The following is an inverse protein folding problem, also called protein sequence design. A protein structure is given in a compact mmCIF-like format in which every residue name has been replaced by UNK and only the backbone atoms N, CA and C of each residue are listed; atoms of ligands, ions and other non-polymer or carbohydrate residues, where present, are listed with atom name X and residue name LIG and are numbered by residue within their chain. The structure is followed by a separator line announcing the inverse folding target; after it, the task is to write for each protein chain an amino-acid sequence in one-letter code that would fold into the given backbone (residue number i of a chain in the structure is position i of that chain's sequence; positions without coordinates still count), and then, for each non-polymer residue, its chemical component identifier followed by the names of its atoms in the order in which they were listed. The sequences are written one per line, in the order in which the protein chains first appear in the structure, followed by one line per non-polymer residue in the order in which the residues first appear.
data_IF_608636619160
#
_entry.id   IF_608636619160
#
_cell.length_a   1.000
_cell.length_b   1.000
_cell.length_c   1.000
_cell.angle_alpha   90.00
_cell.angle_beta   90.00
_cell.angle_gamma   90.00
#
_symmetry.space_group_name_H-M   'P 1'
#
loop_
_entity.id
_entity.type
_entity.pdbx_description
1 polymer ?
#
# COMPACT_ATOMS: atom_id res chain seq x y z
N UNK A 1 73.67 -14.03 -2.66
CA UNK A 1 72.35 -13.73 -3.68
C UNK A 1 71.20 -14.07 -4.19
N UNK A 2 70.96 -15.03 -3.43
CA UNK A 2 69.48 -16.02 -3.16
C UNK A 2 68.17 -15.23 -2.57
N UNK A 3 68.81 -15.27 -1.75
CA UNK A 3 67.24 -14.79 -0.18
C UNK A 3 66.79 -13.18 -1.23
N UNK A 4 67.29 -12.40 -1.49
CA UNK A 4 66.57 -11.30 -2.08
C UNK A 4 65.59 -10.97 -2.97
N UNK A 5 65.74 -12.07 -3.85
CA UNK A 5 65.35 -12.38 -5.05
C UNK A 5 63.74 -13.04 -4.77
N UNK A 6 64.32 -14.08 -3.79
CA UNK A 6 63.20 -15.29 -3.36
C UNK A 6 62.01 -14.07 -2.53
N UNK A 7 62.46 -12.73 -1.63
CA UNK A 7 61.33 -12.03 -0.81
C UNK A 7 61.01 -10.75 -2.08
N UNK A 8 61.95 -9.98 -2.83
CA UNK A 8 60.63 -9.49 -3.81
C UNK A 8 60.36 -10.14 -4.82
N UNK A 9 60.24 -11.61 -5.22
CA UNK A 9 58.85 -12.20 -5.43
C UNK A 9 57.85 -12.64 -4.48
N UNK A 10 57.91 -13.09 -3.37
CA UNK A 10 56.92 -13.22 -2.38
C UNK A 10 56.02 -11.90 -2.59
N UNK A 11 56.98 -10.83 -2.41
CA UNK A 11 56.53 -9.26 -2.24
C UNK A 11 55.78 -8.98 -3.03
N UNK A 12 56.04 -9.27 -4.36
CA UNK A 12 55.36 -9.17 -5.62
C UNK A 12 53.92 -10.07 -6.06
N UNK A 13 54.44 -11.36 -5.55
CA UNK A 13 53.23 -11.92 -5.47
C UNK A 13 51.98 -11.48 -4.51
N UNK A 14 52.52 -11.32 -3.21
CA UNK A 14 51.53 -10.88 -2.54
C UNK A 14 51.20 -9.41 -2.86
N UNK A 15 51.29 -8.45 -3.36
CA UNK A 15 51.23 -7.51 -3.31
C UNK A 15 50.37 -7.55 -4.95
N UNK A 16 50.37 -8.26 -6.29
CA UNK A 16 49.51 -8.25 -7.29
C UNK A 16 48.44 -9.24 -6.68
N UNK A 17 48.17 -10.18 -5.97
CA UNK A 17 47.20 -10.51 -5.05
C UNK A 17 46.45 -9.87 -4.57
N UNK A 18 46.92 -8.86 -3.76
CA UNK A 18 45.84 -7.81 -2.71
C UNK A 18 45.45 -6.76 -3.90
N UNK A 19 46.27 -6.89 -4.61
CA UNK A 19 45.43 -5.67 -6.34
C UNK A 19 44.59 -6.12 -6.81
N UNK A 20 44.31 -7.87 -6.83
CA UNK A 20 43.49 -8.63 -7.74
C UNK A 20 41.98 -8.76 -6.63
N UNK A 21 42.70 -8.85 -5.52
CA UNK A 21 41.17 -8.65 -4.64
C UNK A 21 40.67 -7.45 -4.22
N UNK A 22 41.28 -6.48 -4.67
CA UNK A 22 40.87 -5.48 -4.55
C UNK A 22 40.16 -4.33 -5.96
N UNK A 23 40.71 -5.73 -7.16
CA UNK A 23 39.68 -5.08 -7.95
C UNK A 23 38.98 -6.04 -8.82
N UNK A 24 38.70 -7.27 -7.60
CA UNK A 24 37.28 -8.09 -7.65
C UNK A 24 36.39 -7.47 -7.40
N UNK A 25 35.43 -7.14 -8.56
CA UNK A 25 34.30 -6.63 -8.28
C UNK A 25 33.20 -7.51 -7.25
N UNK A 26 33.01 -6.73 -6.36
CA UNK A 26 32.17 -7.17 -5.41
C UNK A 26 31.35 -7.82 -6.04
N UNK A 27 31.40 -9.34 -6.59
CA UNK A 27 30.16 -10.69 -7.04
C UNK A 27 29.52 -10.71 -5.96
N UNK A 28 29.05 -10.30 -4.95
CA UNK A 28 27.51 -10.12 -4.66
C UNK A 28 27.02 -9.16 -5.54
N UNK A 29 26.02 -10.55 -6.30
CA UNK A 29 25.10 -9.85 -7.31
C UNK A 29 24.02 -9.69 -5.93
N UNK A 30 23.42 -8.67 -6.61
CA UNK A 30 22.62 -8.53 -5.48
C UNK A 30 21.65 -9.38 -5.72
N UNK A 31 21.41 -10.39 -5.04
CA UNK A 31 19.91 -11.56 -5.25
C UNK A 31 18.45 -10.75 -5.07
N UNK A 32 18.70 -9.39 -4.66
CA UNK A 32 17.66 -8.56 -4.57
C UNK A 32 17.43 -7.85 -5.93
N UNK A 33 17.91 -6.96 -6.66
CA UNK A 33 18.00 -6.50 -7.80
C UNK A 33 17.87 -7.87 -8.70
N UNK A 34 18.00 -8.98 -8.96
CA UNK A 34 18.22 -10.31 -9.54
C UNK A 34 16.63 -10.71 -9.51
N UNK A 35 16.49 -10.56 -8.56
CA UNK A 35 15.33 -11.23 -8.50
C UNK A 35 13.95 -10.42 -8.30
N UNK A 36 13.88 -9.55 -8.54
CA UNK A 36 13.19 -8.45 -9.20
C UNK A 36 12.40 -8.23 -11.22
N UNK A 37 12.13 -9.72 -10.77
CA UNK A 37 11.77 -10.17 -12.18
C UNK A 37 10.28 -9.26 -12.70
N UNK A 38 9.50 -9.05 -11.93
CA UNK A 38 8.58 -7.84 -12.13
C UNK A 38 8.83 -6.29 -12.86
N UNK A 39 9.85 -5.82 -12.45
CA UNK A 39 10.76 -5.10 -12.53
C UNK A 39 11.11 -5.05 -13.93
N UNK A 40 12.09 -6.24 -14.66
CA UNK A 40 12.65 -6.73 -15.90
C UNK A 40 11.71 -7.26 -16.84
N UNK A 41 10.53 -7.53 -16.31
CA UNK A 41 8.93 -7.55 -17.34
C UNK A 41 8.36 -6.17 -17.85
N UNK A 42 8.97 -5.16 -17.25
CA UNK A 42 8.35 -3.89 -17.62
C UNK A 42 9.79 -3.61 -18.81
N UNK A 43 10.85 -4.28 -18.83
CA UNK A 43 11.94 -3.70 -19.41
C UNK A 43 12.11 -2.24 -19.29
N UNK A 44 12.72 -2.03 -17.88
CA UNK A 44 12.77 -0.57 -17.18
C UNK A 44 13.72 0.35 -17.77
N UNK A 45 14.93 -0.38 -18.87
CA UNK A 45 16.06 0.41 -19.01
C UNK A 45 14.89 1.37 -20.36
N UNK A 46 14.09 0.62 -20.84
CA UNK A 46 13.01 1.51 -21.86
C UNK A 46 12.51 2.45 -21.25
N UNK A 47 11.20 2.30 -20.21
CA UNK A 47 10.50 2.97 -19.67
C UNK A 47 11.21 4.26 -19.34
N UNK A 48 13.12 4.12 -18.50
CA UNK A 48 13.27 4.83 -17.79
C UNK A 48 13.82 6.17 -18.80
N UNK A 49 14.18 5.68 -19.95
CA UNK A 49 14.59 6.64 -21.27
C UNK A 49 13.50 7.42 -21.45
N UNK A 50 12.15 7.15 -21.47
CA UNK A 50 10.75 8.34 -21.54
C UNK A 50 10.12 8.53 -20.01
N UNK A 51 10.54 8.11 -18.96
CA UNK A 51 9.72 9.08 -18.04
C UNK A 51 10.91 8.43 -16.96
N UNK A 52 10.55 8.91 -15.82
CA UNK A 52 11.54 8.17 -14.58
C UNK A 52 10.33 8.78 -13.45
N UNK A 53 9.26 9.20 -13.52
CA UNK A 53 8.36 9.88 -12.67
C UNK A 53 8.45 10.97 -11.62
N UNK A 54 9.70 11.44 -12.62
CA UNK A 54 10.25 12.91 -11.96
C UNK A 54 8.64 14.11 -11.80
N UNK A 55 8.85 14.98 -10.71
CA UNK A 55 8.16 15.89 -10.70
C UNK A 55 6.45 15.50 -10.16
N UNK A 56 6.52 13.80 -10.01
CA UNK A 56 5.26 13.64 -9.58
C UNK A 56 5.32 12.89 -8.03
N UNK A 57 4.00 13.50 -7.31
CA UNK A 57 3.97 12.73 -6.16
C UNK A 57 3.01 11.96 -5.53
N UNK A 58 3.46 10.90 -5.14
CA UNK A 58 2.55 9.73 -5.08
C UNK A 58 2.63 9.43 -3.75
N UNK A 59 1.00 9.39 -3.35
CA UNK A 59 0.90 9.31 -1.66
C UNK A 59 0.50 7.69 -1.60
N UNK A 60 1.27 7.28 -0.46
CA UNK A 60 0.98 6.17 -0.08
C UNK A 60 0.36 5.78 1.30
N UNK A 61 -0.89 5.68 1.22
CA UNK A 61 -1.60 5.35 2.55
C UNK A 61 -1.77 3.99 3.04
N UNK A 62 -1.06 3.64 3.81
CA UNK A 62 -0.61 2.45 4.12
C UNK A 62 -0.47 2.42 6.11
N UNK A 63 0.39 1.32 6.07
CA UNK A 63 1.20 1.59 7.72
C UNK A 63 2.37 2.08 7.74
N UNK A 64 2.44 3.31 7.01
CA UNK A 64 3.72 4.50 6.97
C UNK A 64 4.81 3.75 6.05
N UNK A 65 5.52 4.44 5.88
CA UNK A 65 6.83 4.54 5.44
C UNK A 65 8.17 4.62 5.96
N UNK A 66 9.30 3.69 6.47
CA UNK A 66 10.60 3.82 6.31
C UNK A 66 11.42 4.66 5.15
N UNK A 67 11.23 6.33 5.87
CA UNK A 67 11.86 7.09 4.57
C UNK A 67 13.49 6.87 4.61
N UNK A 68 13.88 6.14 5.76
CA UNK A 68 15.31 6.14 6.39
C UNK A 68 16.12 4.89 5.37
N UNK A 69 15.23 4.07 4.65
CA UNK A 69 15.42 2.91 4.12
C UNK A 69 16.51 3.53 2.78
N UNK A 70 17.59 2.78 2.81
CA UNK A 70 18.64 3.14 1.72
C UNK A 70 17.94 3.35 0.17
N UNK A 71 17.22 2.62 0.09
CA UNK A 71 16.69 2.39 -1.63
C UNK A 71 15.51 3.44 -1.59
N UNK A 72 15.23 4.35 -0.48
CA UNK A 72 13.85 5.29 -0.25
C UNK A 72 14.77 6.60 -0.03
N UNK A 73 15.77 6.58 0.33
CA UNK A 73 16.29 8.12 1.61
C UNK A 73 16.42 8.88 0.30
N UNK A 74 15.36 10.43 0.99
CA UNK A 74 15.43 11.19 -0.57
C UNK A 74 14.34 11.63 -1.24
N UNK A 75 13.49 10.38 -1.62
CA UNK A 75 12.58 10.08 -2.24
C UNK A 75 10.84 10.39 -1.61
N UNK A 76 11.43 9.86 -0.31
CA UNK A 76 10.16 9.82 1.39
C UNK A 76 9.94 11.47 1.82
N UNK A 77 8.81 11.97 1.52
CA UNK A 77 8.40 13.59 1.84
C UNK A 77 8.15 13.47 3.57
N UNK A 78 8.12 14.43 4.43
CA UNK A 78 7.50 14.57 5.12
C UNK A 78 5.96 14.29 5.30
N UNK A 79 5.65 13.31 5.83
CA UNK A 79 4.20 12.35 6.05
C UNK A 79 3.55 12.51 7.51
N UNK A 80 2.18 11.94 7.25
CA UNK A 80 0.95 12.32 8.77
C UNK A 80 0.95 11.03 8.91
N UNK A 81 0.18 10.81 10.14
CA UNK A 81 -0.15 9.81 10.73
C UNK A 81 -1.93 10.02 10.92
N UNK A 82 -2.77 9.30 10.66
CA UNK A 82 -4.38 9.37 10.94
C UNK A 82 -4.48 8.11 12.14
N UNK A 83 -3.49 7.00 12.41
CA UNK A 83 -3.42 6.02 13.31
C UNK A 83 -3.60 6.66 14.96
N UNK A 84 -3.82 5.68 15.94
CA UNK A 84 -4.02 6.01 17.17
C UNK A 84 -2.71 7.19 17.53
N UNK A 85 -2.71 8.25 18.64
CA UNK A 85 -1.89 8.85 18.71
C UNK A 85 -0.88 9.72 17.89
N UNK A 86 -1.88 9.80 16.25
CA UNK A 86 -0.93 11.01 15.75
C UNK A 86 0.59 10.38 15.49
N UNK A 87 1.08 11.83 14.59
CA UNK A 87 2.73 11.66 14.28
C UNK A 87 2.74 11.72 12.95
N UNK A 88 4.01 11.47 12.61
CA UNK A 88 4.81 11.28 11.64
C UNK A 88 4.32 9.98 10.74
N UNK A 89 4.73 9.80 9.33
CA UNK A 89 4.38 8.33 8.92
C UNK A 89 5.61 8.13 7.61
N UNK A 90 6.59 8.55 7.69
CA UNK A 90 7.83 8.58 7.40
C UNK A 90 9.11 8.35 8.15
N UNK A 91 9.17 7.89 8.90
CA UNK A 91 9.64 6.92 10.10
C UNK A 91 8.79 5.74 10.55
N UNK A 92 8.04 4.34 9.78
CA UNK A 92 8.07 3.57 10.56
C UNK A 92 9.07 2.68 10.46
N UNK A 93 8.62 1.80 11.65
CA UNK A 93 9.73 0.68 12.13
C UNK A 93 9.24 -0.51 12.27
N UNK A 94 8.04 -0.86 11.98
CA UNK A 94 6.70 -1.97 13.31
C UNK A 94 6.68 -2.65 11.80
N UNK A 95 5.40 -1.89 11.33
CA UNK A 95 5.24 -2.85 9.49
C UNK A 95 5.61 -2.24 8.59
N UNK A 96 6.12 -3.41 7.96
CA UNK A 96 7.20 -3.08 6.55
C UNK A 96 5.84 -2.95 5.03
N UNK A 97 4.54 -3.16 5.07
CA UNK A 97 3.51 -3.03 4.26
C UNK A 97 3.95 -1.85 3.62
N UNK A 98 3.68 -0.77 4.40
CA UNK A 98 4.03 0.71 3.72
C UNK A 98 5.40 1.01 2.85
N UNK A 99 6.23 0.90 3.71
CA UNK A 99 7.53 0.77 3.10
C UNK A 99 7.73 -0.05 1.55
N UNK A 100 7.67 -1.61 1.90
CA UNK A 100 7.34 -1.99 0.73
C UNK A 100 6.95 -1.37 -0.44
N UNK A 101 5.75 -0.67 -0.41
CA UNK A 101 4.67 -0.47 -1.58
C UNK A 101 5.52 1.17 -1.73
N UNK A 102 6.08 2.16 -0.85
CA UNK A 102 6.80 3.12 -1.66
C UNK A 102 8.05 2.74 -2.30
N UNK A 103 8.70 1.77 -1.91
CA UNK A 103 10.02 0.76 -2.79
C UNK A 103 9.87 0.44 -4.53
N UNK A 104 8.68 0.33 -4.34
CA UNK A 104 7.98 -0.69 -5.61
C UNK A 104 7.98 0.62 -6.62
N UNK A 105 7.39 1.63 -5.93
CA UNK A 105 7.06 2.53 -6.70
C UNK A 105 7.88 3.60 -6.73
N UNK A 106 9.01 4.28 -6.19
CA UNK A 106 10.18 4.61 -5.82
C UNK A 106 11.16 4.71 -5.15
N UNK A 107 11.76 3.56 -5.70
CA UNK A 107 13.19 2.84 -4.86
C UNK A 107 13.94 3.32 -5.81
N UNK A 108 15.17 4.04 -5.60
CA UNK A 108 15.89 4.25 -6.45
C UNK A 108 17.29 3.38 -6.49
N UNK A 109 17.55 2.08 -5.49
CA UNK A 109 18.50 1.63 -5.33
C UNK A 109 19.28 2.04 -4.61
N UNK A 110 20.91 1.36 -4.54
CA UNK A 110 21.86 1.60 -3.84
C UNK A 110 23.19 1.50 -4.38
N UNK A 111 24.29 1.39 -3.90
CA UNK A 111 25.71 0.82 -4.75
C UNK A 111 26.18 1.81 -6.02
N UNK A 112 27.11 1.08 -6.12
CA UNK A 112 27.23 2.08 -7.81
C UNK A 112 26.71 2.34 -8.92
N UNK A 113 25.89 3.08 -9.77
CA UNK A 113 25.16 3.50 -10.66
C UNK A 113 24.20 2.52 -9.95
N UNK A 114 23.75 2.94 -8.93
CA UNK A 114 22.06 2.18 -8.49
C UNK A 114 21.85 0.76 -8.41
N UNK A 115 23.13 0.00 -8.73
CA UNK A 115 23.13 -1.23 -9.27
C UNK A 115 22.62 -2.23 -7.90
N UNK A 116 22.51 -1.93 -7.01
CA UNK A 116 21.90 -2.51 -5.76
C UNK A 116 20.30 -2.17 -5.32
N UNK A 117 19.96 -3.44 -4.22
CA UNK A 117 18.64 -2.87 -3.72
C UNK A 117 17.52 -3.26 -4.37
N UNK A 118 16.54 -2.37 -3.87
CA UNK A 118 15.02 -2.12 -4.74
C UNK A 118 15.79 -0.76 -5.51
N UNK A 119 14.60 -1.15 -6.43
CA UNK A 119 14.59 -0.36 -7.57
C UNK A 119 13.24 -0.07 -8.13
N UNK A 120 12.23 0.88 -7.86
CA UNK A 120 10.55 0.74 -7.66
C UNK A 120 10.65 1.60 -9.56
N UNK A 121 9.47 1.23 -10.42
CA UNK A 121 9.61 1.37 -11.31
C UNK A 121 9.12 2.86 -12.00
N UNK A 122 9.31 4.24 -11.15
CA UNK A 122 8.95 5.14 -11.18
C UNK A 122 10.28 5.84 -10.26
N UNK A 123 11.56 5.54 -10.45
CA UNK A 123 12.84 5.86 -9.32
C UNK A 123 12.80 7.41 -9.00
N UNK A 124 12.18 8.35 -9.24
CA UNK A 124 12.04 9.76 -9.97
C UNK A 124 11.08 10.45 -8.90
N UNK A 125 9.61 9.70 -8.90
CA UNK A 125 8.77 9.86 -8.03
C UNK A 125 9.03 10.63 -6.34
N UNK A 126 8.15 11.27 -5.99
CA UNK A 126 8.15 11.39 -4.65
C UNK A 126 7.13 10.72 -3.83
N UNK A 127 7.21 10.29 -2.40
CA UNK A 127 5.97 9.51 -1.98
C UNK A 127 5.30 10.26 -0.80
N UNK A 128 4.44 10.19 -0.48
CA UNK A 128 3.89 11.28 0.45
C UNK A 128 3.25 10.06 1.56
N UNK A 129 3.93 9.97 2.87
CA UNK A 129 3.23 8.42 2.98
C UNK A 129 2.45 9.06 4.45
N UNK A 130 1.08 8.32 4.32
CA UNK A 130 0.11 8.77 4.91
C UNK A 130 -0.32 7.37 5.92
N UNK A 131 -0.07 7.28 6.86
CA UNK A 131 -0.26 6.18 8.09
C UNK A 131 -1.59 6.34 8.24
N UNK A 132 -2.14 5.22 7.95
CA UNK A 132 -4.29 4.93 8.41
C UNK A 132 -4.09 3.97 9.66
N UNK A 133 -5.12 4.38 10.25
CA UNK A 133 -5.85 3.46 11.12
C UNK A 133 -6.04 2.23 11.10
N UNK A 134 -5.24 0.89 11.70
CA UNK A 134 -5.34 -0.83 11.15
C UNK A 134 -6.07 -1.28 12.04
N UNK A 135 -7.12 -0.40 13.08
CA UNK A 135 -7.89 -1.54 14.44
C UNK A 135 -8.58 -1.79 13.52
N UNK A 136 -8.93 -3.52 14.15
CA UNK A 136 -9.70 -4.21 13.56
C UNK A 136 -10.86 -4.32 14.38
N UNK A 137 -11.78 -4.05 14.03
CA UNK A 137 -12.84 -3.89 14.31
C UNK A 137 -13.71 -2.77 14.03
N UNK A 138 -14.61 -2.30 13.28
CA UNK A 138 -15.49 -1.62 13.29
C UNK A 138 -14.69 -0.19 12.03
N UNK A 139 -14.83 0.87 11.90
CA UNK A 139 -14.35 1.71 11.20
C UNK A 139 -12.94 1.67 10.23
N UNK A 140 -12.55 0.58 10.30
CA UNK A 140 -10.86 0.03 9.80
C UNK A 140 -10.73 0.49 8.42
N UNK A 141 -11.81 1.20 7.51
CA UNK A 141 -11.42 2.17 6.60
C UNK A 141 -11.37 3.75 6.77
N UNK A 142 -11.46 4.50 7.76
CA UNK A 142 -11.66 5.49 7.16
C UNK A 142 -10.56 6.37 6.89
N UNK A 143 -10.78 6.71 5.85
CA UNK A 143 -9.88 6.85 4.49
C UNK A 143 -10.21 8.53 4.04
N UNK A 144 -11.40 8.80 4.49
CA UNK A 144 -11.66 10.21 4.85
C UNK A 144 -10.59 11.37 4.70
N UNK A 145 -10.10 11.34 5.86
CA UNK A 145 -9.06 12.19 6.44
C UNK A 145 -7.74 12.27 5.62
N UNK A 146 -6.76 10.61 5.11
CA UNK A 146 -6.31 10.62 4.30
C UNK A 146 -6.23 10.92 2.98
N UNK A 147 -7.05 10.58 2.60
CA UNK A 147 -7.98 11.07 1.28
C UNK A 147 -7.56 12.66 0.75
N UNK A 148 -8.51 13.24 2.01
CA UNK A 148 -8.22 14.83 1.94
C UNK A 148 -6.58 15.11 1.84
N UNK A 149 -5.92 15.06 3.05
CA UNK A 149 -4.70 15.13 3.01
C UNK A 149 -3.45 14.90 2.28
N UNK A 150 -3.87 13.64 1.13
CA UNK A 150 -3.09 13.44 0.26
C UNK A 150 -3.46 14.31 -1.00
N UNK A 151 -4.46 15.19 -1.27
CA UNK A 151 -5.41 15.50 -2.51
C UNK A 151 -4.56 17.16 -1.66
N UNK A 152 -4.43 17.71 -0.45
CA UNK A 152 -4.12 18.62 -0.49
C UNK A 152 -2.54 19.08 -0.25
N UNK A 153 -2.08 18.18 -0.22
CA UNK A 153 -0.60 18.17 0.11
C UNK A 153 0.35 17.91 -1.83
N UNK A 154 -1.20 17.65 -2.49
CA UNK A 154 -0.71 17.85 -3.92
C UNK A 154 -0.02 16.60 -4.77
N UNK A 155 -0.37 15.29 -4.16
CA UNK A 155 -0.81 13.97 -4.27
C UNK A 155 -1.26 14.12 -5.95
N UNK A 156 -0.49 13.43 -6.80
CA UNK A 156 -1.37 13.17 -8.35
C UNK A 156 -1.64 11.95 -8.20
N UNK A 157 -1.31 11.33 -7.37
CA UNK A 157 -1.56 9.65 -7.84
C UNK A 157 -1.67 9.32 -6.07
N UNK A 158 -2.89 8.78 -5.66
CA UNK A 158 -2.57 7.96 -4.48
C UNK A 158 -2.89 6.73 -4.50
N UNK A 159 -1.87 5.98 -3.75
CA UNK A 159 -1.69 4.50 -3.74
C UNK A 159 -2.33 3.93 -2.65
N UNK A 160 -3.39 3.03 -3.30
CA UNK A 160 -4.09 2.03 -1.91
C UNK A 160 -4.37 0.72 -1.66
N UNK A 161 -2.83 0.20 -1.02
CA UNK A 161 -3.00 -1.26 -1.44
C UNK A 161 -3.75 -2.17 -0.14
N UNK A 162 -4.45 -1.66 0.26
CA UNK A 162 -5.59 -2.75 0.77
C UNK A 162 -7.06 -2.68 0.46
N UNK A 163 -7.59 -3.30 1.07
CA UNK A 163 -8.59 -4.41 0.75
C UNK A 163 -9.78 -4.48 1.77
N UNK A 164 -11.11 -4.01 2.22
CA UNK A 164 -12.23 -4.93 3.24
C UNK A 164 -13.55 -5.17 2.17
N UNK A 165 -14.30 -6.15 2.83
CA UNK A 165 -15.66 -6.06 2.37
C UNK A 165 -16.41 -4.97 2.92
N UNK A 166 -16.03 -4.17 3.32
CA UNK A 166 -16.93 -3.33 4.07
C UNK A 166 -17.27 -2.13 3.39
N UNK A 167 -18.94 -1.45 3.26
CA UNK A 167 -19.54 -0.31 2.19
C UNK A 167 -18.52 0.93 2.90
N UNK A 168 -17.91 1.81 2.34
CA UNK A 168 -17.88 2.96 2.25
C UNK A 168 -18.90 3.87 3.14
N UNK A 169 -18.45 4.58 4.12
CA UNK A 169 -19.20 5.37 4.86
C UNK A 169 -19.22 6.93 3.43
N UNK A 170 -20.53 7.44 3.59
CA UNK A 170 -20.66 8.68 3.05
C UNK A 170 -19.54 9.92 3.07
N UNK A 171 -18.89 9.86 4.32
CA UNK A 171 -17.72 10.45 4.62
C UNK A 171 -16.87 10.09 3.44
N UNK A 172 -16.15 8.78 3.35
CA UNK A 172 -15.36 8.33 2.49
C UNK A 172 -15.56 8.28 1.02
N UNK A 173 -16.91 8.15 0.80
CA UNK A 173 -17.20 8.35 -0.81
C UNK A 173 -16.95 9.89 -1.10
N UNK A 174 -17.44 10.71 -0.35
CA UNK A 174 -17.35 12.43 -0.56
C UNK A 174 -15.53 12.49 -0.67
N UNK A 175 -14.82 11.80 0.59
CA UNK A 175 -14.03 12.15 0.20
C UNK A 175 -12.74 11.60 -1.43
N UNK A 176 -13.18 10.50 -1.75
CA UNK A 176 -13.26 9.74 -3.46
C UNK A 176 -13.53 10.81 -4.51
N UNK A 177 -14.78 10.98 -4.09
CA UNK A 177 -15.33 12.31 -5.18
C UNK A 177 -14.32 13.74 -5.05
N UNK A 178 -14.06 13.96 -3.60
CA UNK A 178 -13.18 15.31 -3.67
C UNK A 178 -11.61 14.83 -4.54
N UNK A 179 -11.43 13.68 -4.06
CA UNK A 179 -10.11 13.36 -5.26
C UNK A 179 -10.23 13.40 -6.16
N UNK A 180 -11.43 13.02 -6.81
CA UNK A 180 -11.31 12.87 -8.20
C UNK A 180 -11.60 14.20 -8.69
N UNK A 181 -12.65 15.15 -8.25
CA UNK A 181 -12.50 16.74 -8.77
C UNK A 181 -11.85 17.16 -8.55
N UNK A 182 -10.50 17.04 -7.53
CA UNK A 182 -9.00 17.43 -8.10
C UNK A 182 -8.05 16.93 -8.69
N UNK A 183 -8.45 16.01 -9.62
CA UNK A 183 -8.30 15.30 -10.77
C UNK A 183 -6.63 14.24 -10.12
N UNK A 184 -7.05 13.92 -9.11
CA UNK A 184 -6.04 12.67 -8.49
C UNK A 184 -6.37 11.30 -8.92
N UNK A 185 -5.47 10.61 -9.39
CA UNK A 185 -5.98 9.15 -10.11
C UNK A 185 -6.03 8.34 -8.90
N UNK A 186 -6.91 7.68 -8.17
CA UNK A 186 -6.94 7.01 -6.91
C UNK A 186 -6.73 5.28 -7.62
N UNK A 187 -5.62 4.55 -7.06
CA UNK A 187 -5.80 2.77 -7.52
C UNK A 187 -5.67 2.52 -6.26
N UNK A 188 -6.21 1.26 -6.36
CA UNK A 188 -6.38 0.23 -4.99
C UNK A 188 -6.61 -1.57 -5.59
N UNK A 189 -6.49 -2.10 -4.57
CA UNK A 189 -6.06 -3.39 -4.76
C UNK A 189 -7.27 -4.21 -4.72
N UNK A 190 -7.68 -5.32 -5.35
CA UNK A 190 -8.67 -5.53 -5.55
C UNK A 190 -9.05 -6.24 -4.34
N UNK A 191 -8.02 -7.19 -3.02
CA UNK A 191 -8.08 -8.00 -2.07
C UNK A 191 -7.49 -9.28 -2.22
N UNK A 192 -7.34 -10.31 -1.36
CA UNK A 192 -6.55 -11.53 -1.55
C UNK A 192 -7.07 -12.55 -0.92
N UNK A 193 -8.33 -12.76 -1.45
CA UNK A 193 -9.67 -13.68 -0.65
C UNK A 193 -9.97 -14.52 -2.18
N UNK A 194 -9.68 -14.31 -3.39
CA UNK A 194 -9.92 -15.46 -4.22
C UNK A 194 -11.49 -14.96 -4.49
N UNK A 195 -12.18 -14.15 -4.28
CA UNK A 195 -13.19 -14.01 -4.29
C UNK A 195 -14.07 -12.86 -5.40
N UNK A 196 -15.23 -13.19 -5.95
CA UNK A 196 -16.31 -11.77 -7.23
C UNK A 196 -16.60 -11.34 -5.81
N UNK A 197 -16.96 -10.81 -4.43
CA UNK A 197 -17.10 -10.08 -4.14
C UNK A 197 -16.72 -8.61 -4.06
N UNK A 198 -17.31 -7.86 -3.97
CA UNK A 198 -16.80 -6.34 -3.83
C UNK A 198 -15.93 -6.31 -2.71
N UNK A 199 -14.72 -5.60 -3.17
CA UNK A 199 -14.03 -5.05 -1.79
C UNK A 199 -13.41 -3.83 -1.94
N UNK A 200 -13.65 -2.92 -1.01
CA UNK A 200 -13.35 -1.38 -1.13
C UNK A 200 -12.02 -1.10 -0.54
N UNK A 201 -11.54 0.24 -0.98
CA UNK A 201 -11.69 0.74 -1.98
C UNK A 201 -11.93 0.95 -3.50
N UNK A 202 -11.44 -0.59 -4.07
CA UNK A 202 -10.96 -0.83 -5.32
C UNK A 202 -12.65 -0.81 -5.68
N UNK A 203 -13.92 -1.76 -5.44
CA UNK A 203 -15.41 -1.32 -6.13
C UNK A 203 -16.01 0.04 -5.96
N UNK A 204 -15.21 0.68 -5.52
CA UNK A 204 -15.78 2.64 -5.26
C UNK A 204 -15.59 3.04 -7.14
N UNK A 205 -16.69 3.95 -6.65
CA UNK A 205 -16.48 4.60 -8.64
C UNK A 205 -15.64 5.43 -8.33
N UNK A 206 -14.67 5.99 -9.21
CA UNK A 206 -13.50 6.77 -8.94
C UNK A 206 -12.26 6.26 -8.93
N UNK A 207 -12.24 4.84 -8.57
CA UNK A 207 -10.86 4.25 -8.80
C UNK A 207 -10.64 3.23 -9.45
N UNK A 208 -9.10 3.07 -9.67
CA UNK A 208 -8.41 2.43 -10.51
C UNK A 208 -8.17 1.05 -9.63
N UNK A 209 -9.17 0.24 -9.75
CA UNK A 209 -9.11 -1.31 -9.18
C UNK A 209 -8.26 -1.84 -9.83
N UNK A 210 -6.85 -2.62 -9.07
CA UNK A 210 -6.09 -3.76 -9.65
C UNK A 210 -5.96 -4.88 -8.91
N UNK A 211 -5.42 -6.29 -9.81
CA UNK A 211 -5.52 -7.69 -9.51
C UNK A 211 -4.33 -7.80 -9.89
N UNK A 212 -3.93 -8.86 -8.97
CA UNK A 212 -2.82 -9.68 -9.54
C UNK A 212 -2.56 -10.78 -10.34
N UNK A 213 -1.09 -10.61 -11.55
CA UNK A 213 -0.86 -11.70 -11.65
C UNK A 213 0.65 -12.68 -11.24
N UNK A 214 0.81 -13.70 -12.02
CA UNK A 214 1.72 -14.13 -11.40
C UNK A 214 2.98 -14.16 -12.52
N UNK A 215 4.03 -14.76 -12.50
CA UNK A 215 5.12 -14.32 -13.65
C UNK A 215 4.71 -15.19 -14.70
N UNK A 216 4.05 -16.41 -14.96
CA UNK A 216 3.49 -16.98 -15.95
C UNK A 216 1.79 -16.07 -16.81
N UNK A 217 1.98 -14.81 -16.26
CA UNK A 217 0.52 -13.79 -16.63
C UNK A 217 -0.50 -14.56 -16.13
N UNK A 218 -0.78 -15.17 -15.82
CA UNK A 218 -2.10 -15.87 -14.70
C UNK A 218 -2.48 -15.04 -14.11
N UNK A 219 -3.74 -14.76 -13.52
CA UNK A 219 -4.12 -13.97 -12.25
C UNK A 219 -3.93 -15.17 -11.20
N UNK A 220 -3.57 -14.76 -10.08
CA UNK A 220 -3.89 -15.22 -8.76
C UNK A 220 -4.66 -15.70 -8.22
N UNK A 221 -4.78 -17.06 -7.75
CA UNK A 221 -5.98 -17.68 -6.74
C UNK A 221 -6.35 -16.88 -6.30
N UNK A 222 -5.75 -15.97 -5.55
CA UNK A 222 -5.96 -15.56 -4.44
C UNK A 222 -6.76 -13.85 -4.59
N UNK A 223 -6.28 -13.66 -5.70
CA UNK A 223 -6.66 -12.15 -6.53
C UNK A 223 -8.49 -12.23 -6.70
N UNK A 224 -9.13 -11.46 -5.99
CA UNK A 224 -10.39 -10.91 -6.22
C UNK A 224 -10.63 -10.61 -7.30
N UNK A 225 -11.54 -10.46 -7.73
CA UNK A 225 -12.07 -10.26 -9.09
C UNK A 225 -13.50 -9.88 -9.28
N UNK A 226 -14.12 -9.19 -10.13
CA UNK A 226 -15.17 -8.42 -10.65
C UNK A 226 -15.13 -7.57 -11.87
N UNK A 227 -16.54 -6.86 -12.08
CA UNK A 227 -16.72 -6.17 -12.97
C UNK A 227 -15.88 -4.87 -12.67
N UNK A 228 -15.46 -4.83 -11.64
CA UNK A 228 -14.63 -3.72 -10.98
C UNK A 228 -13.53 -3.29 -11.40
N UNK A 229 -12.85 -4.39 -11.72
CA UNK A 229 -11.63 -4.67 -11.66
C UNK A 229 -11.21 -4.03 -13.20
N UNK A 230 -10.18 -3.39 -13.26
CA UNK A 230 -9.64 -2.58 -14.81
C UNK A 230 -8.40 -2.51 -15.44
N UNK A 231 -7.24 -3.18 -14.14
CA UNK A 231 -6.31 -3.57 -14.79
C UNK A 231 -5.70 -4.56 -13.36
N UNK A 232 -4.57 -5.42 -14.52
CA UNK A 232 -4.01 -6.46 -13.26
C UNK A 232 -2.21 -6.45 -13.33
N UNK A 233 -1.55 -6.61 -12.88
CA UNK A 233 -0.28 -6.51 -12.40
C UNK A 233 0.77 -7.43 -12.22
N UNK A 234 2.13 -7.78 -11.89
CA UNK A 234 2.76 -8.76 -10.97
C UNK A 234 2.11 -8.60 -9.81
N UNK A 235 2.34 -9.95 -9.36
CA UNK A 235 1.97 -9.68 -7.55
C UNK A 235 2.31 -10.97 -6.77
N UNK A 236 2.88 -11.84 -7.66
CA UNK A 236 3.52 -13.12 -7.16
C UNK A 236 5.26 -12.85 -6.66
N UNK A 237 5.59 -13.25 -5.47
CA UNK A 237 6.85 -13.37 -4.95
C UNK A 237 7.57 -12.06 -5.52
N UNK A 238 6.94 -11.06 -5.06
CA UNK A 238 7.73 -9.41 -5.34
C UNK A 238 8.82 -9.32 -3.89
N UNK A 239 9.60 -8.73 -4.90
CA UNK A 239 10.74 -8.20 -3.52
C UNK A 239 10.73 -6.66 -3.54
N UNK A 240 10.92 -6.58 -2.44
CA UNK A 240 10.51 -5.28 -1.83
C UNK A 240 11.64 -4.50 -0.74
N UNK A 241 11.55 -3.76 0.14
CA UNK A 241 11.70 -2.88 1.04
C UNK A 241 11.36 -3.42 2.47
N UNK A 242 11.82 -3.69 3.54
CA UNK A 242 11.34 -3.98 4.69
C UNK A 242 11.88 -2.85 5.96
N UNK A 243 10.61 -2.58 6.60
CA UNK A 243 11.44 -1.98 7.68
C UNK A 243 12.12 -2.99 8.74
N UNK A 244 11.98 -3.96 9.70
CA UNK A 244 13.02 -4.80 10.35
C UNK A 244 13.73 -5.78 9.36
N UNK A 245 13.01 -6.30 8.25
CA UNK A 245 14.39 -6.65 7.33
C UNK A 245 14.46 -5.55 6.65
N UNK A 246 15.82 -5.65 5.51
CA UNK A 246 16.07 -4.91 4.88
C UNK A 246 15.51 -5.24 3.75
N UNK A 247 14.57 -6.31 3.41
CA UNK A 247 14.24 -6.90 1.83
C UNK A 247 13.67 -7.90 2.58
N UNK A 248 11.59 -7.70 1.72
CA UNK A 248 10.99 -8.79 2.10
C UNK A 248 10.95 -9.40 0.37
N UNK A 249 10.19 -10.59 0.49
CA UNK A 249 9.38 -11.11 -0.90
C UNK A 249 7.87 -11.42 -0.33
N UNK A 250 7.62 -11.29 -1.21
CA UNK A 250 5.65 -10.92 -0.69
C UNK A 250 4.90 -11.49 -2.22
N UNK A 251 3.69 -11.50 -2.14
CA UNK A 251 2.38 -11.99 -3.25
C UNK A 251 1.38 -11.57 -2.75
N UNK A 252 0.87 -10.72 -3.64
CA UNK A 252 -0.84 -10.00 -3.20
C UNK A 252 -1.10 -9.05 -4.08
N UNK A 253 -2.37 -8.51 -4.11
CA UNK A 253 -2.89 -7.27 -5.30
C UNK A 253 -1.99 -5.93 -4.46
N UNK A 254 -1.71 -5.64 -3.39
CA UNK A 254 -1.07 -4.66 -2.80
C UNK A 254 -0.07 -4.41 -3.76
N UNK A 255 0.93 -5.51 -4.57
CA UNK A 255 2.47 -5.22 -4.48
C UNK A 255 1.80 -5.12 -6.26
N UNK A 256 0.95 -5.38 -6.91
CA UNK A 256 0.38 -4.66 -8.08
C UNK A 256 -0.09 -3.89 -8.34
N UNK A 257 -0.68 -3.14 -6.89
CA UNK A 257 -1.19 -1.54 -6.73
C UNK A 257 -0.27 -0.45 -7.48
N UNK A 258 0.99 -0.89 -6.18
CA UNK A 258 2.01 -0.09 -6.43
C UNK A 258 2.44 -0.17 -7.43
N UNK A 259 2.74 -1.32 -8.68
CA UNK A 259 3.22 -1.03 -10.01
C UNK A 259 2.66 -0.06 -10.47
N UNK A 260 1.07 -0.20 -10.77
CA UNK A 260 -0.02 0.40 -11.28
C UNK A 260 -0.28 2.08 -11.02
N UNK A 261 0.41 2.15 -9.93
CA UNK A 261 0.81 3.72 -9.04
C UNK A 261 1.73 3.98 -9.64
N UNK A 262 2.71 3.76 -10.00
CA UNK A 262 3.82 3.67 -10.62
C UNK A 262 4.20 3.72 -11.90
N UNK A 263 3.32 3.24 -12.50
CA UNK A 263 2.88 3.22 -14.15
C UNK A 263 2.26 4.83 -14.15
N UNK A 264 1.11 5.22 -13.82
CA UNK A 264 0.87 6.51 -13.21
C UNK A 264 1.10 7.74 -13.22
N UNK A 265 2.32 7.36 -12.07
CA UNK A 265 3.30 8.61 -11.94
C UNK A 265 3.92 8.86 -13.23
N UNK A 266 4.61 7.98 -13.86
CA UNK A 266 5.39 7.64 -15.38
C UNK A 266 5.06 8.50 -16.23
N UNK A 267 3.09 7.98 -16.07
CA UNK A 267 2.20 8.96 -17.66
C UNK A 267 2.23 10.57 -17.07
N UNK A 268 1.78 10.48 -15.64
CA UNK A 268 1.61 12.27 -15.23
C UNK A 268 2.99 12.62 -15.25
N UNK A 269 4.42 12.42 -15.21
CA UNK A 269 5.49 12.82 -15.49
C UNK A 269 5.67 13.13 -16.76
N UNK A 270 5.67 12.17 -17.93
CA UNK A 270 5.59 12.53 -19.56
C UNK A 270 4.35 13.27 -20.05
N UNK A 271 3.08 13.28 -19.28
CA UNK A 271 1.93 14.31 -19.96
C UNK A 271 1.35 14.85 -19.03
N UNK A 272 1.66 15.89 -18.69
CA UNK A 272 0.93 16.25 -17.17
C UNK A 272 -0.11 17.08 -17.34
N UNK A 273 -0.17 16.93 -18.34
CA UNK A 273 -2.08 17.79 -19.17
C UNK A 273 -2.96 16.65 -19.35
N UNK A 274 -2.64 15.21 -18.98
CA UNK A 274 -3.58 14.23 -18.73
C UNK A 274 -4.29 14.31 -17.79
N UNK A 275 -5.70 14.13 -17.87
CA UNK A 275 -6.78 13.76 -16.56
C UNK A 275 -6.65 12.65 -15.74
N UNK A 276 -6.48 12.61 -14.49
CA UNK A 276 -6.56 11.15 -13.81
C UNK A 276 -7.28 9.82 -14.81
N UNK A 277 -8.48 10.46 -15.21
CA UNK A 277 -9.39 9.75 -16.25
C UNK A 277 -8.88 8.92 -17.52
N UNK A 278 -7.92 10.16 -18.26
CA UNK A 278 -7.21 10.39 -19.26
C UNK A 278 -5.44 9.43 -19.54
N UNK A 279 -5.23 9.10 -17.99
CA UNK A 279 -4.21 8.52 -17.26
C UNK A 279 -4.55 7.48 -17.50
N UNK A 280 -5.77 6.77 -16.77
CA UNK A 280 -6.13 5.28 -16.48
C UNK A 280 -6.51 5.03 -18.03
N UNK A 281 -7.33 5.95 -18.78
CA UNK A 281 -7.26 5.26 -20.28
C UNK A 281 -5.86 4.74 -20.98
N UNK A 282 -5.35 5.54 -21.18
CA UNK A 282 -3.74 5.63 -21.23
C UNK A 282 -3.07 3.92 -21.32
N UNK A 283 -3.59 3.56 -19.45
CA UNK A 283 -2.65 2.60 -18.93
C UNK A 283 -3.26 1.34 -19.76
N UNK A 284 -4.80 1.46 -19.71
CA UNK A 284 -5.71 0.49 -20.11
C UNK A 284 -5.48 0.19 -21.68
N UNK A 285 -5.86 1.07 -22.28
CA UNK A 285 -5.41 0.87 -23.76
C UNK A 285 -4.23 0.25 -24.76
N UNK A 286 -3.05 0.32 -23.87
CA UNK A 286 -1.97 -0.55 -23.98
C UNK A 286 -1.29 -1.54 -23.10
N UNK A 287 -2.84 -2.32 -22.17
CA UNK A 287 -2.30 -3.51 -21.40
C UNK A 287 -2.87 -4.62 -22.53
N UNK A 288 -2.35 -5.63 -22.31
CA UNK A 288 -2.67 -6.77 -23.04
C UNK A 288 -3.20 -7.96 -22.11
N UNK A 289 -3.73 -8.33 -22.22
CA UNK A 289 -4.17 -9.65 -21.70
C UNK A 289 -3.92 -10.66 -22.42
N UNK A 290 -3.25 -12.30 -21.64
CA UNK A 290 -2.39 -13.01 -21.82
C UNK A 290 -3.24 -13.80 -23.01
N UNK A 291 -2.57 -14.39 -23.69
CA UNK A 291 -3.02 -15.74 -24.92
C UNK A 291 -3.94 -16.38 -24.29
N UNK A 292 -5.27 -16.94 -24.79
CA UNK A 292 -6.39 -17.65 -24.56
C UNK A 292 -7.26 -17.54 -23.35
N UNK A 293 -7.12 -16.11 -23.13
CA UNK A 293 -8.18 -15.41 -22.33
C UNK A 293 -9.55 -14.66 -23.51
N UNK A 294 -9.59 -15.34 -24.67
CA UNK A 294 -10.22 -15.27 -25.31
C UNK A 294 -11.57 -15.47 -25.10
N UNK A 295 -12.59 -14.38 -25.65
CA UNK A 295 -13.91 -14.18 -25.72
C UNK A 295 -14.32 -13.54 -24.27
N UNK A 296 -14.04 -13.00 -23.70
CA UNK A 296 -14.22 -11.90 -22.69
C UNK A 296 -15.01 -10.68 -22.91
N UNK A 297 -16.17 -9.98 -22.14
CA UNK A 297 -16.07 -9.32 -22.63
C UNK A 297 -15.07 -8.33 -22.07
N UNK A 298 -14.71 -7.11 -22.60
CA UNK A 298 -13.69 -5.89 -21.75
C UNK A 298 -14.11 -4.91 -21.26
N UNK A 299 -14.18 -4.57 -20.03
CA UNK A 299 -13.23 -5.72 -19.34
C UNK A 299 -13.95 -6.88 -18.68
N UNK A 300 -12.55 -8.10 -18.71
CA UNK A 300 -12.88 -9.34 -18.20
C UNK A 300 -12.89 -9.08 -16.80
N UNK A 301 -13.90 -9.89 -15.74
CA UNK A 301 -14.09 -9.73 -14.67
C UNK A 301 -12.74 -9.99 -13.95
N UNK A 302 -12.00 -11.15 -14.30
CA UNK A 302 -10.25 -11.53 -14.08
C UNK A 302 -9.12 -10.52 -14.00
N UNK A 303 -9.16 -10.24 -15.40
CA UNK A 303 -8.03 -10.03 -16.29
C UNK A 303 -8.54 -8.10 -16.25
N UNK A 304 -9.76 -7.57 -15.97
CA UNK A 304 -10.00 -6.39 -16.46
C UNK A 304 -9.60 -5.67 -18.14
N UNK A 305 -8.64 -5.00 -18.51
CA UNK A 305 -8.09 -4.24 -19.78
C UNK A 305 -7.21 -5.49 -19.76
N UNK A 306 -6.28 -5.79 -19.11
CA UNK A 306 -5.00 -6.81 -19.07
C UNK A 306 -3.52 -6.38 -18.64
N UNK A 307 -3.01 -7.00 -18.23
CA UNK A 307 -1.13 -6.26 -17.93
C UNK A 307 -1.16 -5.30 -18.08
N UNK A 308 -0.56 -4.56 -17.27
CA UNK A 308 0.18 -2.87 -17.50
C UNK A 308 0.99 -3.23 -18.47
N UNK A 309 1.57 -2.27 -19.66
CA UNK A 309 2.75 -2.33 -20.38
C UNK A 309 3.17 -0.83 -20.07
N UNK A 310 4.02 -0.34 -19.27
CA UNK A 310 4.51 0.96 -18.78
C UNK A 310 5.14 1.89 -20.20
N UNK A 311 5.94 1.08 -20.73
CA UNK A 311 7.04 1.16 -21.67
C UNK A 311 5.65 1.79 -22.92
N UNK A 312 4.77 0.58 -23.45
CA UNK A 312 3.52 1.36 -24.38
C UNK A 312 2.84 2.76 -24.13
N UNK A 313 2.63 2.50 -22.68
CA UNK A 313 1.97 3.51 -22.65
C UNK A 313 2.85 4.65 -22.41
N UNK A 314 3.87 4.93 -22.19
CA UNK A 314 4.63 6.38 -22.43
C UNK A 314 5.18 6.70 -24.09
N UNK A 315 5.26 5.03 -24.91
CA UNK A 315 5.48 5.74 -26.29
C UNK A 315 4.86 5.16 -27.55
N UNK A 316 3.53 4.94 -27.56
CA UNK A 316 2.66 4.82 -28.46
C UNK A 316 1.96 5.77 -28.61
N UNK A 317 1.34 5.82 -29.88
CA UNK A 317 0.48 7.43 -30.33
C UNK A 317 -0.97 7.15 -29.79
N UNK A 318 -1.63 7.40 -28.52
CA UNK A 318 -2.26 7.36 -28.10
C UNK A 318 -3.40 8.61 -27.82
N UNK A 319 -4.51 8.76 -28.36
CA UNK A 319 -5.68 9.99 -28.34
C UNK A 319 -5.60 9.87 -26.37
N UNK A 320 -6.03 11.26 -26.49
CA UNK A 320 -6.21 11.60 -24.63
C UNK A 320 -7.49 10.98 -24.24
N UNK A 321 -8.51 10.61 -25.10
CA UNK A 321 -10.26 10.20 -24.77
C UNK A 321 -10.76 10.72 -23.73
N UNK A 322 -11.65 10.48 -23.67
CA UNK A 322 -12.54 11.02 -22.35
C UNK A 322 -12.25 11.64 -21.26
N UNK A 323 -12.32 12.51 -20.99
CA UNK A 323 -12.15 13.67 -19.56
C UNK A 323 -11.59 12.14 -18.37
N UNK A 324 -12.47 11.13 -18.50
CA UNK A 324 -13.11 10.63 -17.17
C UNK A 324 -12.41 8.92 -17.77
N UNK A 325 -12.28 9.05 -18.81
CA UNK A 325 -11.47 7.80 -19.26
C UNK A 325 -12.28 5.94 -18.86
N UNK A 326 -12.08 5.54 -18.55
CA UNK A 326 -12.60 3.88 -18.18
C UNK A 326 -13.28 4.00 -16.72
N UNK A 327 -13.51 5.08 -16.08
CA UNK A 327 -13.22 4.84 -14.37
C UNK A 327 -15.06 5.33 -14.21
N UNK A 328 -15.68 4.66 -13.68
CA UNK A 328 -17.02 4.86 -13.69
C UNK A 328 -16.92 5.99 -12.26
N UNK A 329 -17.44 7.19 -12.55
CA UNK A 329 -17.84 8.39 -11.62
C UNK A 329 -18.49 7.89 -10.83
N UNK A 330 -18.09 9.24 -9.20
CA UNK A 330 -19.09 8.76 -8.20
C UNK A 330 -19.91 10.02 -8.88
N UNK A 331 -21.40 9.37 -8.21
CA UNK A 331 -22.41 10.37 -8.32
C UNK A 331 -22.48 11.45 -7.48
N UNK A 332 -22.97 12.74 -8.78
CA UNK A 332 -22.47 14.10 -8.12
C UNK A 332 -23.98 13.99 -7.13
N UNK A 333 -23.85 13.82 -5.18
CA UNK A 333 -24.50 14.35 -4.76
C UNK A 333 -24.62 16.01 -4.71
N UNK A 334 -26.39 16.14 -5.48
CA UNK A 334 -27.11 17.14 -5.69
C UNK A 334 -26.87 18.09 -3.94
N UNK A 335 -25.82 18.53 -3.90
CA UNK A 335 -25.78 19.77 -2.51
C UNK A 335 -27.01 20.43 -2.62
N UNK A 336 -28.01 20.76 -2.41
CA UNK A 336 -28.91 21.55 -1.59
C UNK A 336 -28.47 22.91 -1.84
N UNK A 337 -27.78 23.66 -2.68
CA UNK A 337 -27.45 25.10 -3.04
C UNK A 337 -28.16 25.70 -3.44
N UNK A 338 -29.29 25.91 -3.19
CA UNK A 338 -30.59 26.33 -3.93
C UNK A 338 -31.90 27.32 -3.29
N UNK A 339 -30.85 28.40 -2.77
CA UNK A 339 -31.68 29.50 -2.11
C UNK A 339 -31.31 31.11 -3.15
N UNK A 340 -31.85 30.76 -4.56
CA UNK A 340 -32.22 32.13 -5.08
C UNK A 340 -32.68 32.91 -4.38
N UNK A 341 -31.95 34.26 -3.87
CA UNK A 341 -32.83 35.34 -3.51
C UNK A 341 -33.38 35.66 -4.83
N UNK A 342 -34.26 36.70 -4.64
CA UNK A 342 -35.55 38.03 -5.32
C UNK A 342 -36.93 36.83 -6.32
N UNK A 343 -37.92 37.58 -5.38
CA UNK A 343 -38.58 38.29 -6.15
C UNK A 343 -39.56 38.68 -4.96
N UNK A 344 -40.44 39.93 -5.44
CA UNK A 344 -41.37 40.59 -4.51
C UNK A 344 -42.79 40.34 -5.03
N UNK A 345 -43.62 40.42 -4.22
CA UNK A 345 -45.35 41.06 -4.32
C UNK A 345 -46.18 40.01 -4.97
N UNK A 346 -47.28 39.58 -4.20
CA UNK A 346 -48.78 39.03 -4.95
C UNK A 346 -49.22 37.99 -4.24
N UNK A 347 -50.31 38.85 -3.32
CA UNK A 347 -51.10 38.52 -2.43
C UNK A 347 -52.01 37.15 -3.52
N UNK A 348 -52.74 36.22 -2.37
CA UNK A 348 -53.62 35.19 -2.30
C UNK A 348 -53.52 34.13 -1.18
N UNK A 349 -54.40 34.46 -0.31
CA UNK A 349 -55.01 33.87 0.86
C UNK A 349 -55.07 31.68 0.14
N UNK A 350 -55.05 30.94 1.73
CA UNK A 350 -55.99 30.08 1.27
C UNK A 350 -55.14 28.44 1.75
N UNK A 351 -55.20 27.45 3.24
CA UNK A 351 -55.20 26.64 2.66
C UNK A 351 -54.60 25.67 4.04
N UNK A 352 -54.74 25.26 4.87
CA UNK A 352 -53.83 25.00 5.83
C UNK A 352 -53.93 23.08 5.92
N UNK A 353 -52.66 22.70 5.74
CA UNK A 353 -52.14 21.37 6.52
C UNK A 353 -50.46 21.73 7.29
N UNK A 354 -50.72 21.07 8.43
CA UNK A 354 -49.61 21.31 8.96
C UNK A 354 -48.85 19.76 8.92
N UNK A 355 -47.43 20.55 9.35
CA UNK A 355 -46.15 19.42 9.44
C UNK A 355 -45.94 19.89 10.66
N UNK A 356 -46.04 18.91 11.76
CA UNK A 356 -45.91 19.27 13.42
C UNK A 356 -44.05 19.12 13.14
N UNK A 357 -42.99 20.11 13.27
CA UNK A 357 -42.05 20.36 13.34
C UNK A 357 -41.87 20.23 15.01
N UNK A 358 -41.16 19.23 15.53
CA UNK A 358 -41.04 18.99 16.90
C UNK A 358 -39.89 20.04 17.77
N UNK A 359 -40.83 21.07 18.27
CA UNK A 359 -39.90 22.02 19.07
C UNK A 359 -39.87 21.98 20.26
N UNK A 360 -38.56 21.46 20.36
CA UNK A 360 -37.72 20.65 21.85
C UNK A 360 -37.84 22.49 22.49
N UNK A 361 -39.11 22.09 23.57
CA UNK A 361 -38.72 23.17 24.87
C UNK A 361 -37.23 23.75 25.62
N UNK A 362 -36.86 24.75 25.63
CA UNK A 362 -35.69 25.05 26.77
C UNK A 362 -35.52 24.43 27.66
N UNK A 363 -36.39 23.91 28.53
CA UNK A 363 -36.34 23.06 29.14
C UNK A 363 -35.81 21.56 29.27
N UNK A 364 -36.52 21.07 27.90
CA UNK A 364 -36.47 19.61 27.84
C UNK A 364 -34.88 19.02 27.08
N UNK A 365 -34.04 20.45 26.59
CA UNK A 365 -32.96 20.68 26.35
C UNK A 365 -31.95 20.40 27.65
N UNK A 366 -32.17 21.20 28.47
CA UNK A 366 -31.72 21.44 29.90
C UNK A 366 -31.72 19.81 30.80
N UNK A 367 -32.57 19.15 30.65
CA UNK A 367 -32.90 17.60 30.96
C UNK A 367 -31.96 17.04 30.14
N UNK A 368 -32.02 16.93 28.80
CA UNK A 368 -31.15 15.79 28.17
C UNK A 368 -29.37 16.02 28.65
N UNK A 369 -29.36 17.54 28.93
CA UNK A 369 -28.04 17.37 29.10
C UNK A 369 -27.25 16.97 30.93
N UNK A 370 -28.37 17.77 31.63
CA UNK A 370 -28.55 17.09 32.83
C UNK A 370 -28.39 15.44 33.19
N UNK A 371 -28.58 14.81 32.51
CA UNK A 371 -29.00 13.36 32.18
C UNK A 371 -28.03 12.55 31.71
N UNK A 372 -26.90 13.39 30.82
CA UNK A 372 -25.90 13.06 30.15
C UNK A 372 -24.43 13.49 30.98
N UNK A 373 -24.70 14.33 31.79
CA UNK A 373 -23.39 14.73 33.31
C UNK A 373 -23.61 13.51 34.16
N UNK A 374 -25.06 13.37 34.53
CA UNK A 374 -25.38 11.90 35.63
C UNK A 374 -24.49 11.08 34.91
N UNK A 375 -24.69 10.32 34.38
CA UNK A 375 -24.21 9.19 33.19
C UNK A 375 -22.57 8.89 33.41
N UNK A 376 -22.49 10.03 33.07
CA UNK A 376 -20.40 10.08 32.83
C UNK A 376 -20.17 10.33 34.23
N UNK A 377 -20.81 10.85 35.32
CA UNK A 377 -20.28 10.90 36.58
C UNK A 377 -20.58 9.55 37.22
N UNK A 378 -21.18 8.83 36.65
CA UNK A 378 -21.77 7.32 37.01
C UNK A 378 -20.59 6.05 36.63
N UNK A 379 -20.05 6.47 35.29
CA UNK A 379 -18.92 5.95 34.17
C UNK A 379 -18.01 5.75 34.83
N UNK A 380 -17.62 7.31 35.52
CA UNK A 380 -16.26 7.32 35.74
C UNK A 380 -16.33 7.14 37.34
N UNK A 381 -17.30 7.25 38.04
CA UNK A 381 -17.07 6.44 39.92
C UNK A 381 -16.66 4.85 39.42
N UNK A 382 -17.21 4.32 38.32
CA UNK A 382 -17.32 2.55 38.30
C UNK A 382 -15.93 2.20 37.50
N UNK A 383 -15.19 2.82 37.18
CA UNK A 383 -14.11 3.09 36.93
C UNK A 383 -13.03 3.48 37.57
N UNK A 384 -13.11 4.52 38.55
CA UNK A 384 -11.87 4.61 39.46
C UNK A 384 -12.41 3.30 40.68
N UNK A 385 -13.79 2.88 40.95
CA UNK A 385 -13.89 2.11 42.12
C UNK A 385 -13.03 0.64 41.49
N UNK A 386 -13.09 0.52 40.25
CA UNK A 386 -12.45 -0.56 39.35
C UNK A 386 -10.96 -0.63 39.58
N UNK A 387 -10.70 0.66 39.07
CA UNK A 387 -9.13 0.48 39.71
C UNK A 387 -8.89 0.89 40.77
N UNK A 388 -9.26 1.41 41.94
CA UNK A 388 -8.94 1.14 43.14
C UNK A 388 -8.82 -0.28 43.89
N UNK A 389 -9.68 -1.27 43.10
CA UNK A 389 -9.65 -2.96 43.39
C UNK A 389 -8.68 -3.62 42.63
N UNK A 390 -8.02 -3.01 41.96
CA UNK A 390 -6.88 -3.69 41.17
C UNK A 390 -5.58 -3.38 41.85
N UNK A 391 -5.49 -2.31 42.79
CA UNK A 391 -4.29 -1.98 43.20
C UNK A 391 -3.99 -1.86 45.10
N UNK A 392 -5.33 -2.90 45.51
CA UNK A 392 -5.17 -3.02 46.65
C UNK A 392 -3.78 -4.22 47.12
N UNK A 393 -3.17 -3.92 48.29
CA UNK A 393 -2.05 -4.94 48.78
C UNK A 393 -2.92 -6.05 49.06
N UNK A 394 -2.04 -7.70 48.71
CA UNK A 394 -2.35 -9.01 48.53
C UNK A 394 -2.62 -9.34 50.18
N UNK A 395 -3.85 -10.09 50.82
CA UNK A 395 -3.92 -10.17 52.37
C UNK A 395 -2.86 -11.47 52.70
N UNK A 396 -2.39 -11.20 53.72
CA UNK A 396 -1.45 -11.79 54.54
C UNK A 396 -1.49 -13.00 54.71
N UNK A 397 -1.00 -14.02 54.23
CA UNK A 397 -0.65 -15.65 55.04
C UNK A 397 -0.01 -15.85 55.79
N UNK A 398 -0.39 -16.26 57.08
CA UNK A 398 0.91 -16.84 58.48
C UNK A 398 1.58 -17.56 57.99
N UNK A 399 2.88 -18.07 58.20
CA UNK A 399 3.42 -18.89 58.06
C UNK A 399 3.93 -20.55 58.42
N UNK A 400 4.89 -20.90 57.84
CA UNK A 400 5.62 -22.33 58.82
C UNK A 400 6.54 -22.18 57.82
N UNK A 401 8.08 -22.34 58.91
CA UNK A 401 8.97 -22.84 58.22
C UNK A 401 9.87 -23.82 57.47
N UNK A 402 11.02 -24.07 57.29
CA UNK A 402 11.78 -25.34 56.81
C UNK A 402 12.78 -24.85 56.04
N UNK A 403 14.38 -25.01 56.31
CA UNK A 403 15.08 -24.61 55.16
C UNK A 403 15.93 -26.14 54.40
N UNK A 404 16.47 -25.16 52.97
CA UNK A 404 16.89 -26.12 52.07
C UNK A 404 17.66 -25.30 50.76
N UNK A 405 18.57 -25.58 50.52
CA UNK A 405 18.97 -24.19 49.21
C UNK A 405 18.95 -24.66 48.31
N UNK A 406 19.33 -23.77 46.63
CA UNK A 406 19.42 -24.31 45.54
C UNK A 406 18.86 -23.27 44.64
N UNK A 407 20.42 -23.12 44.25
CA UNK A 407 20.75 -22.10 43.28
C UNK A 407 19.61 -21.64 42.18
N UNK A 408 19.55 -20.45 42.16
CA UNK A 408 18.31 -19.43 40.97
C UNK A 408 18.92 -19.61 39.62
N UNK A 409 17.86 -20.39 38.70
CA UNK A 409 18.29 -19.80 37.15
C UNK A 409 17.17 -18.82 36.57
N UNK A 410 17.65 -17.49 36.27
CA UNK A 410 17.02 -16.44 36.00
C UNK A 410 15.47 -17.16 34.91
N UNK A 411 14.63 -16.02 34.95
CA UNK A 411 13.30 -16.92 34.21
C UNK A 411 13.63 -16.24 32.71
N UNK A 412 13.15 -17.25 31.29
CA UNK A 412 12.77 -16.92 29.84
C UNK A 412 12.10 -16.13 29.96
N UNK A 413 11.66 -15.24 28.99
CA UNK A 413 10.96 -14.72 28.63
C UNK A 413 9.91 -15.71 27.60
N UNK A 414 8.51 -15.65 27.61
CA UNK A 414 7.38 -16.32 27.02
C UNK A 414 6.72 -16.08 26.30
N UNK A 415 7.42 -17.48 24.89
CA UNK A 415 7.20 -17.02 23.41
C UNK A 415 5.37 -17.51 23.06
N UNK A 416 5.13 -16.64 22.55
CA UNK A 416 4.02 -16.58 21.94
C UNK A 416 3.75 -17.59 20.68
N UNK A 417 2.45 -18.78 21.14
CA UNK A 417 2.72 -20.10 19.97
C UNK A 417 2.17 -19.58 19.02
N UNK A 418 2.81 -19.75 17.70
CA UNK A 418 2.71 -20.06 16.55
C UNK A 418 1.44 -21.19 15.82
N UNK A 419 0.84 -20.93 15.55
CA UNK A 419 -0.37 -21.88 15.03
C UNK A 419 -0.21 -23.04 13.90
N UNK A 420 0.24 -24.14 14.08
CA UNK A 420 0.29 -24.97 13.54
C UNK A 420 -0.47 -25.45 12.40
N UNK A 421 0.23 -25.57 11.51
CA UNK A 421 -0.53 -26.20 9.91
C UNK A 421 0.02 -27.38 10.04
N UNK A 422 -1.42 -28.52 9.54
CA UNK A 422 -1.08 -29.90 9.12
C UNK A 422 0.19 -30.18 8.52
N UNK A 423 0.56 -31.43 8.70
CA UNK A 423 1.88 -31.79 7.65
C UNK A 423 2.08 -32.43 6.66
N UNK A 424 2.19 -32.55 5.95
CA UNK A 424 2.46 -32.98 4.27
C UNK A 424 3.59 -34.50 4.97
N UNK A 425 3.21 -35.35 4.53
CA UNK A 425 3.94 -36.83 3.82
C UNK A 425 4.19 -36.98 2.13
N UNK A 426 5.63 -36.74 1.99
CA UNK A 426 6.45 -37.59 0.46
C UNK A 426 7.46 -37.10 0.63
N UNK A 427 7.89 -37.99 0.31
CA UNK A 427 9.43 -38.51 0.53
C UNK A 427 9.88 -37.62 -1.47
N UNK A 428 10.76 -37.04 -1.60
CA UNK A 428 11.25 -36.99 -2.72
C UNK A 428 12.23 -38.42 -3.43
N UNK A 429 12.42 -38.22 -4.60
CA UNK A 429 12.68 -39.10 -4.91
C UNK A 429 14.23 -38.75 -5.60
N UNK A 430 15.34 -39.54 -5.84
CA UNK A 430 16.86 -39.39 -6.29
C UNK A 430 16.84 -39.29 -7.34
N UNK A 431 17.71 -38.18 -7.72
CA UNK A 431 18.57 -37.79 -8.96
C UNK A 431 18.58 -39.12 -10.10
N UNK A 432 18.38 -38.94 -11.55
CA UNK A 432 19.07 -40.06 -12.28
C UNK A 432 20.70 -39.90 -12.71
N UNK A 433 21.23 -40.70 -13.08
CA UNK A 433 22.56 -40.52 -13.25
C UNK A 433 22.98 -39.99 -14.43
N UNK A 434 24.28 -39.33 -14.28
CA UNK A 434 24.81 -39.14 -15.46
C UNK A 434 25.84 -39.87 -16.31
N UNK A 435 25.05 -39.68 -17.69
CA UNK A 435 26.21 -40.58 -18.48
C UNK A 435 27.36 -39.71 -19.19
N UNK A 436 28.33 -40.43 -19.30
CA UNK A 436 29.21 -39.74 -19.67
C UNK A 436 28.94 -40.09 -21.03
N UNK A 437 30.01 -39.07 -22.04
CA UNK A 437 30.49 -38.79 -23.60
C UNK A 437 31.15 -39.66 -24.12
N UNK A 438 30.94 -40.82 -25.45
CA UNK A 438 31.32 -41.23 -26.08
C UNK A 438 31.29 -42.41 -26.92
N UNK A 439 30.93 -42.04 -28.38
CA UNK A 439 31.08 -42.57 -29.70
C UNK A 439 29.70 -42.08 -30.29
#
# INVERSE_FOLDING_TARGET
MSFTRTLRAVGGLAAAGALLFAAAPSASADYIRDGQWALDAFNPQKVWKESTGKNVTVAVIDSGVNGEHIDLKGNVLPGTSFADGGGTADHESGDDHGTAMAALIAGHGHGPHHADGIMGLAPDAKILPIKRNESMGGDANNIDGPLRYAVDHGAKVINMSFAGPYALTENEKSAISYAVKKDVLLVAGSGNDGTGKPSYPAAAPGVLAVGAVAEDGKVLGESNYGPHIRLIAPGEKIYSAGTSMKYRQATGTSDATAYVSAAAALVRSKFPDLTAGQVAHRLTKTAITPEGTTGASSPDPKYGYGVIRPYRALSENIPAGAKNGPLTMPEESESSAGVGADAPGGDAQGGASGEKGISLSPLAVAGIVLGVVVVLGVVVGVVVAANKRRNGPPPGGTGFGGPGGGAGVPPQPHQYGFYQQPGNPGAYPSAPPTRPPGQ
#
